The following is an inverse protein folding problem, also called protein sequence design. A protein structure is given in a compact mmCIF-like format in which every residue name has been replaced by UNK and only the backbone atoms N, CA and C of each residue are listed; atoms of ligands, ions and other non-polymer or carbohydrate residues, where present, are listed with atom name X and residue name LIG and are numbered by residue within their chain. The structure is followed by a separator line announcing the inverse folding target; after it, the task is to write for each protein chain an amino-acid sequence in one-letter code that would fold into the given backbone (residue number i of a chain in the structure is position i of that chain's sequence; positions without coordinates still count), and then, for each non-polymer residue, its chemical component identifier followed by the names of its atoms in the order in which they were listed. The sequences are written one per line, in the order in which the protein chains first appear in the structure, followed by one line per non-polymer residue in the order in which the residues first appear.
data_IF_364337735373
#
_entry.id   IF_364337735373
#
_cell.length_a   1.000
_cell.length_b   1.000
_cell.length_c   1.000
_cell.angle_alpha   90.00
_cell.angle_beta   90.00
_cell.angle_gamma   90.00
#
_symmetry.space_group_name_H-M   'P 1'
#
loop_
_entity.id
_entity.type
_entity.pdbx_description
1 polymer ?
#
# COMPACT_ATOMS: atom_id res chain seq x y z
N UNK A 1 -74.48 -41.73 -23.60
CA UNK A 1 -74.85 -42.47 -22.85
C UNK A 1 -73.49 -42.75 -22.21
N UNK A 2 -72.78 -42.21 -21.14
CA UNK A 2 -71.13 -42.93 -20.82
C UNK A 2 -71.27 -42.37 -19.09
N UNK A 3 -70.84 -43.42 -18.63
CA UNK A 3 -70.58 -43.71 -17.77
C UNK A 3 -69.57 -43.03 -16.80
N UNK A 4 -69.65 -43.09 -15.01
CA UNK A 4 -69.22 -42.50 -14.28
C UNK A 4 -68.08 -43.70 -13.81
N UNK A 5 -66.74 -42.36 -13.68
CA UNK A 5 -66.09 -43.05 -12.41
C UNK A 5 -65.88 -41.99 -11.44
N UNK A 6 -66.03 -42.23 -10.37
CA UNK A 6 -65.47 -41.64 -9.43
C UNK A 6 -64.22 -42.15 -8.69
N UNK A 7 -63.66 -40.96 -7.49
CA UNK A 7 -63.00 -41.81 -6.32
C UNK A 7 -61.33 -40.95 -6.36
N UNK A 8 -61.22 -39.75 -5.61
CA UNK A 8 -60.70 -39.49 -4.49
C UNK A 8 -59.26 -39.71 -4.48
N UNK A 9 -58.71 -38.93 -4.09
CA UNK A 9 -58.06 -38.53 -3.49
C UNK A 9 -57.54 -37.48 -2.62
N UNK A 10 -57.72 -36.86 -1.22
CA UNK A 10 -57.48 -35.82 -0.54
C UNK A 10 -56.18 -35.24 -0.57
N UNK A 11 -56.08 -33.75 -0.71
CA UNK A 11 -54.98 -33.10 -0.64
C UNK A 11 -55.12 -32.14 0.73
N UNK A 12 -54.19 -32.28 1.53
CA UNK A 12 -53.57 -31.87 2.70
C UNK A 12 -53.35 -30.54 2.22
N UNK A 13 -54.31 -29.38 2.22
CA UNK A 13 -53.54 -28.06 1.82
C UNK A 13 -52.98 -27.32 3.14
N UNK A 14 -51.63 -27.77 3.48
CA UNK A 14 -50.94 -27.29 4.28
C UNK A 14 -50.91 -25.55 3.87
N UNK A 15 -51.11 -24.81 5.17
CA UNK A 15 -51.35 -23.06 5.00
C UNK A 15 -49.58 -22.60 5.25
N UNK A 16 -48.98 -22.80 3.91
CA UNK A 16 -47.97 -22.09 4.42
C UNK A 16 -48.09 -20.59 4.77
N UNK A 17 -48.04 -20.09 6.02
CA UNK A 17 -47.81 -18.69 6.60
C UNK A 17 -47.40 -18.34 5.57
N UNK A 18 -48.21 -16.71 5.50
CA UNK A 18 -47.43 -15.06 4.63
C UNK A 18 -46.11 -15.24 5.21
N UNK A 19 -45.16 -15.25 4.26
CA UNK A 19 -44.20 -14.37 4.05
C UNK A 19 -44.12 -13.00 3.94
N UNK A 20 -44.10 -12.34 5.21
CA UNK A 20 -44.15 -11.04 4.45
C UNK A 20 -42.96 -10.66 3.68
N UNK A 21 -43.58 -10.37 2.08
CA UNK A 21 -43.12 -9.44 1.56
C UNK A 21 -42.19 -8.43 1.82
N UNK A 22 -41.04 -8.29 2.38
CA UNK A 22 -40.43 -6.68 2.95
C UNK A 22 -40.33 -5.93 0.99
N UNK A 23 -41.12 -4.23 1.27
CA UNK A 23 -40.89 -4.19 1.10
C UNK A 23 -39.57 -3.42 0.28
N UNK A 24 -38.56 -3.17 -0.74
CA UNK A 24 -38.09 -2.52 -0.96
C UNK A 24 -38.25 -1.24 -1.43
N UNK A 25 -38.40 -0.28 -1.24
CA UNK A 25 -38.07 1.45 -1.97
C UNK A 25 -36.55 2.03 -2.06
N UNK A 26 -36.62 2.03 -3.49
CA UNK A 26 -35.81 2.87 -4.00
C UNK A 26 -36.15 4.25 -4.01
N UNK A 27 -35.19 5.17 -3.23
CA UNK A 27 -35.24 6.78 -3.27
C UNK A 27 -34.17 6.72 -3.91
N UNK A 28 -34.89 7.94 -5.04
CA UNK A 28 -34.13 8.75 -6.03
C UNK A 28 -34.57 9.92 -6.08
N UNK A 29 -33.82 10.88 -5.82
CA UNK A 29 -34.06 12.16 -5.33
C UNK A 29 -32.59 13.20 -5.12
N UNK A 30 -32.57 14.42 -5.75
CA UNK A 30 -32.05 15.37 -5.15
C UNK A 30 -32.12 15.98 -4.93
N UNK A 31 -31.70 16.57 -3.70
CA UNK A 31 -32.04 17.42 -2.09
C UNK A 31 -31.97 16.99 -1.15
N UNK A 32 -32.04 18.27 -0.02
CA UNK A 32 -31.99 18.07 1.42
C UNK A 32 -33.59 17.11 1.66
N UNK A 33 -33.32 16.26 2.43
CA UNK A 33 -34.04 15.21 2.68
C UNK A 33 -35.20 15.80 3.67
N UNK A 34 -35.25 16.89 4.62
CA UNK A 34 -35.78 17.96 5.00
C UNK A 34 -36.66 18.43 4.80
N UNK A 35 -36.26 19.29 3.61
CA UNK A 35 -36.75 20.50 3.01
C UNK A 35 -37.44 20.14 1.80
N UNK A 36 -36.83 19.23 1.13
CA UNK A 36 -37.31 18.80 -0.09
C UNK A 36 -38.33 17.24 -0.53
N UNK A 37 -38.80 17.58 0.93
CA UNK A 37 -39.61 15.64 1.11
C UNK A 37 -40.83 15.59 0.10
N UNK A 38 -41.18 16.61 -0.80
CA UNK A 38 -41.61 16.29 -1.89
C UNK A 38 -41.28 15.60 -3.37
N UNK A 39 -39.43 15.80 -3.26
CA UNK A 39 -38.42 15.41 -3.75
C UNK A 39 -38.25 13.75 -3.86
N UNK A 40 -38.57 13.30 -2.47
CA UNK A 40 -38.25 12.35 -2.34
C UNK A 40 -39.68 11.30 -2.21
N UNK A 41 -39.90 10.49 -3.31
CA UNK A 41 -40.93 9.72 -3.25
C UNK A 41 -40.75 7.92 -3.21
N UNK A 42 -40.92 7.04 -1.74
CA UNK A 42 -42.23 7.50 -1.44
C UNK A 42 -41.67 8.66 -0.23
N UNK A 43 -43.03 8.80 0.48
CA UNK A 43 -42.62 9.43 2.30
C UNK A 43 -41.99 8.78 2.72
N UNK A 44 -41.42 9.42 3.95
CA UNK A 44 -40.17 8.84 4.92
C UNK A 44 -40.77 7.83 5.07
N UNK A 45 -39.83 6.86 5.57
CA UNK A 45 -40.08 5.53 5.52
C UNK A 45 -40.68 4.90 7.03
N UNK A 46 -41.83 3.85 6.84
CA UNK A 46 -42.53 3.63 8.16
C UNK A 46 -41.67 2.32 8.41
N UNK A 47 -41.53 1.95 9.71
CA UNK A 47 -41.16 0.53 10.33
C UNK A 47 -41.27 -0.65 9.62
N UNK A 48 -40.05 -1.01 8.93
CA UNK A 48 -40.12 -2.49 7.91
C UNK A 48 -39.43 -2.60 6.87
N UNK A 49 -39.54 -1.35 6.09
CA UNK A 49 -38.87 -1.01 5.01
C UNK A 49 -37.70 -0.90 4.82
N UNK A 50 -36.67 -1.20 3.50
CA UNK A 50 -35.28 -1.21 3.51
C UNK A 50 -34.96 0.39 3.07
N UNK A 51 -34.08 0.85 3.38
CA UNK A 51 -33.58 2.10 2.61
C UNK A 51 -33.01 1.64 1.60
N UNK A 52 -32.94 2.33 0.31
CA UNK A 52 -32.27 1.67 -0.98
C UNK A 52 -31.30 3.14 -1.11
N UNK A 53 -30.45 3.47 -1.21
CA UNK A 53 -30.42 5.15 -1.45
C UNK A 53 -29.47 4.80 -3.18
N UNK A 54 -30.17 5.06 -4.01
CA UNK A 54 -30.29 4.69 -5.38
C UNK A 54 -29.22 5.83 -6.09
N UNK A 55 -29.06 5.84 -7.37
CA UNK A 55 -27.63 6.07 -7.86
C UNK A 55 -28.39 8.16 -7.83
N UNK A 56 -27.10 8.59 -7.05
CA UNK A 56 -27.54 10.04 -6.84
C UNK A 56 -26.99 10.40 -5.27
N UNK A 57 -27.06 11.93 -5.17
CA UNK A 57 -26.42 12.31 -4.09
C UNK A 57 -27.32 12.72 -2.93
N UNK A 58 -27.47 12.19 -1.58
CA UNK A 58 -28.10 12.59 -0.60
C UNK A 58 -27.52 13.52 0.83
N UNK A 59 -27.83 15.12 0.77
CA UNK A 59 -27.45 16.02 1.88
C UNK A 59 -28.42 15.53 2.94
N UNK A 60 -27.17 15.61 3.85
CA UNK A 60 -27.84 15.84 5.58
C UNK A 60 -27.23 17.05 5.71
N UNK A 61 -28.51 17.83 6.09
CA UNK A 61 -28.06 19.71 6.55
C UNK A 61 -28.71 19.98 8.01
N UNK A 62 -29.59 19.57 8.56
CA UNK A 62 -30.01 20.06 8.74
C UNK A 62 -30.07 19.34 10.81
N UNK A 63 -30.10 19.64 11.91
CA UNK A 63 -29.94 18.89 13.57
C UNK A 63 -31.17 18.34 13.84
N UNK A 64 -31.81 17.88 12.88
CA UNK A 64 -33.22 16.87 13.03
C UNK A 64 -32.42 15.36 13.12
N UNK A 65 -32.21 14.76 13.81
CA UNK A 65 -31.60 13.21 14.28
C UNK A 65 -33.05 12.63 13.59
N UNK A 66 -32.96 12.01 12.13
CA UNK A 66 -33.55 10.51 11.72
C UNK A 66 -33.15 9.56 11.95
N UNK A 67 -34.12 9.36 13.37
CA UNK A 67 -34.30 8.05 13.86
C UNK A 67 -34.68 7.02 12.90
N UNK A 68 -33.80 6.50 11.98
CA UNK A 68 -34.48 5.63 10.96
C UNK A 68 -34.38 4.38 11.67
N UNK A 69 -35.55 4.43 12.62
CA UNK A 69 -35.27 3.24 13.78
C UNK A 69 -36.11 1.83 13.44
N UNK A 70 -35.17 0.66 14.12
CA UNK A 70 -35.58 -0.79 13.70
C UNK A 70 -35.80 -1.18 12.80
N UNK A 71 -34.98 -0.88 11.71
CA UNK A 71 -34.95 -1.46 10.11
C UNK A 71 -33.86 -2.54 9.82
N UNK A 72 -34.35 -3.78 8.68
CA UNK A 72 -33.81 -4.50 8.16
C UNK A 72 -32.06 -4.50 7.81
N UNK A 73 -31.97 -3.80 7.14
CA UNK A 73 -31.36 -3.17 6.21
C UNK A 73 -30.83 -1.69 5.49
N UNK A 74 -29.87 -1.00 5.53
CA UNK A 74 -29.83 0.39 5.18
C UNK A 74 -28.48 -0.09 3.95
N UNK A 75 -29.00 -0.13 2.20
CA UNK A 75 -28.24 -0.22 1.20
C UNK A 75 -27.59 1.53 0.47
N UNK A 76 -26.53 1.35 0.18
CA UNK A 76 -25.71 2.49 0.05
C UNK A 76 -24.75 1.48 -1.64
N UNK A 77 -25.79 1.77 -2.52
CA UNK A 77 -25.15 1.30 -3.87
C UNK A 77 -24.78 2.18 -4.86
N UNK A 78 -23.81 2.63 -5.51
CA UNK A 78 -23.22 3.19 -6.77
C UNK A 78 -23.57 4.88 -6.39
N UNK A 79 -24.09 5.37 -4.94
CA UNK A 79 -24.40 6.79 -4.73
C UNK A 79 -23.44 7.03 -3.04
N UNK A 80 -23.67 8.27 -2.95
CA UNK A 80 -22.84 9.41 -2.18
C UNK A 80 -23.96 9.56 -1.25
N UNK A 81 -23.48 9.71 0.00
CA UNK A 81 -24.32 9.84 0.89
C UNK A 81 -23.18 10.96 2.13
N UNK A 82 -23.78 12.41 1.78
CA UNK A 82 -22.77 13.77 2.37
C UNK A 82 -23.43 14.16 4.12
N UNK A 83 -23.04 13.67 5.26
CA UNK A 83 -22.78 14.70 6.05
C UNK A 83 -22.55 15.63 6.72
N UNK A 84 -23.11 17.06 6.10
CA UNK A 84 -22.66 18.08 6.21
C UNK A 84 -22.82 18.81 7.56
N UNK A 85 -22.20 19.33 7.76
CA UNK A 85 -22.15 20.00 9.32
C UNK A 85 -23.57 20.45 9.89
N UNK A 86 -23.79 20.15 11.36
CA UNK A 86 -25.11 19.79 11.69
C UNK A 86 -26.06 18.77 11.34
N UNK A 87 -25.75 18.12 10.06
CA UNK A 87 -26.36 17.11 9.86
C UNK A 87 -25.94 15.79 10.70
N UNK A 88 -27.15 15.13 10.78
CA UNK A 88 -27.02 13.98 12.05
C UNK A 88 -27.91 12.75 11.84
N UNK A 89 -27.76 11.35 10.85
CA UNK A 89 -28.09 10.56 11.14
C UNK A 89 -27.78 9.27 12.32
N UNK A 90 -29.28 8.89 12.28
CA UNK A 90 -29.08 7.28 13.27
C UNK A 90 -29.53 6.23 12.58
N UNK A 91 -28.63 5.68 12.11
CA UNK A 91 -29.68 4.10 11.48
C UNK A 91 -29.65 2.95 12.58
N UNK A 92 -30.60 2.11 12.86
CA UNK A 92 -30.73 1.56 13.91
C UNK A 92 -31.04 -0.18 13.27
N UNK A 93 -30.33 -1.00 13.77
CA UNK A 93 -30.09 -2.67 12.87
C UNK A 93 -29.18 -2.52 12.02
N UNK A 94 -28.96 -4.03 10.85
CA UNK A 94 -27.97 -4.00 10.36
C UNK A 94 -27.66 -2.80 8.87
N UNK A 95 -26.17 -2.55 8.88
CA UNK A 95 -26.42 -1.43 8.03
C UNK A 95 -25.40 -2.42 6.78
N UNK A 96 -25.54 -2.40 5.29
CA UNK A 96 -24.68 -2.82 4.45
C UNK A 96 -24.09 -1.94 3.25
N UNK A 97 -23.21 -1.55 3.43
CA UNK A 97 -22.42 -0.26 2.88
C UNK A 97 -21.88 -1.05 1.53
N UNK A 98 -22.11 -0.64 0.27
CA UNK A 98 -21.51 -0.83 -0.73
C UNK A 98 -21.66 -2.41 -1.40
N UNK A 99 -23.15 -2.90 -1.38
CA UNK A 99 -23.83 -4.11 -1.46
C UNK A 99 -24.09 -4.76 -2.31
N UNK A 100 -24.64 -3.96 -3.61
CA UNK A 100 -25.94 -4.27 -4.69
C UNK A 100 -25.02 -3.89 -5.87
N UNK A 101 -25.63 -4.40 -6.72
CA UNK A 101 -25.32 -3.63 -8.52
C UNK A 101 -23.94 -3.55 -8.64
N UNK A 102 -22.59 -4.20 -8.19
CA UNK A 102 -20.89 -3.40 -8.57
C UNK A 102 -20.85 -1.98 -8.48
N UNK A 103 -21.54 -1.09 -7.79
CA UNK A 103 -20.98 0.18 -7.85
C UNK A 103 -20.44 0.76 -6.47
N UNK A 104 -20.05 1.84 -6.94
CA UNK A 104 -18.76 2.44 -5.45
C UNK A 104 -19.82 3.00 -4.57
N UNK A 105 -20.15 3.01 -3.46
CA UNK A 105 -20.60 3.83 -2.49
C UNK A 105 -19.70 4.77 -2.04
N UNK A 106 -20.03 5.92 -1.84
CA UNK A 106 -19.54 7.20 -1.53
C UNK A 106 -20.12 7.85 -0.07
N UNK A 107 -19.77 7.58 1.44
CA UNK A 107 -19.95 8.38 2.07
C UNK A 107 -19.28 9.41 3.23
N UNK A 108 -19.29 10.65 2.42
CA UNK A 108 -18.51 11.94 3.37
C UNK A 108 -19.17 12.56 4.87
N UNK A 109 -18.14 12.39 5.88
CA UNK A 109 -18.98 13.09 6.46
C UNK A 109 -18.36 14.44 7.78
N UNK A 110 -18.49 15.48 7.20
CA UNK A 110 -17.76 16.76 7.19
C UNK A 110 -17.68 17.08 8.55
N UNK A 111 -17.40 18.28 8.81
CA UNK A 111 -17.15 18.93 10.41
C UNK A 111 -18.49 19.23 10.72
N UNK A 112 -18.57 18.69 11.88
CA UNK A 112 -19.95 18.84 12.75
C UNK A 112 -20.98 17.60 12.27
N UNK A 113 -20.96 17.17 11.14
CA UNK A 113 -21.67 16.05 11.14
C UNK A 113 -21.84 14.81 11.81
N UNK A 114 -22.45 14.26 11.93
CA UNK A 114 -22.51 12.72 12.94
C UNK A 114 -23.40 11.61 12.02
N UNK A 115 -22.90 10.32 12.29
CA UNK A 115 -23.23 9.20 11.30
C UNK A 115 -23.31 8.47 12.85
N UNK A 116 -24.26 7.72 13.22
CA UNK A 116 -24.35 6.73 14.16
C UNK A 116 -25.25 5.18 13.69
N UNK A 117 -24.66 4.22 13.82
CA UNK A 117 -25.08 2.71 13.08
C UNK A 117 -25.45 2.26 14.42
N UNK A 118 -26.46 2.17 15.17
CA UNK A 118 -26.88 1.10 16.38
C UNK A 118 -27.41 -0.33 15.68
N UNK A 119 -25.92 -1.28 15.20
CA UNK A 119 -26.51 -3.12 14.78
C UNK A 119 -25.45 -3.23 14.06
N UNK A 120 -25.04 -4.32 13.38
CA UNK A 120 -24.24 -4.82 12.90
C UNK A 120 -24.09 -3.80 11.43
N UNK A 121 -22.85 -3.48 11.20
CA UNK A 121 -22.07 -2.49 10.14
C UNK A 121 -21.21 -3.57 9.15
N UNK A 122 -21.69 -3.67 8.06
CA UNK A 122 -20.87 -4.11 6.89
C UNK A 122 -20.23 -3.21 6.05
N UNK A 123 -18.98 -3.09 5.79
CA UNK A 123 -18.11 -1.84 4.81
C UNK A 123 -18.12 -3.51 3.49
N UNK A 124 -18.63 -2.66 2.38
CA UNK A 124 -18.16 -3.24 0.98
C UNK A 124 -18.46 -4.63 1.01
N UNK A 125 -20.14 -5.05 1.07
CA UNK A 125 -20.27 -6.72 1.12
C UNK A 125 -20.60 -7.16 -0.17
N UNK A 126 -20.22 -8.10 -0.73
CA UNK A 126 -20.53 -8.66 -1.66
C UNK A 126 -21.03 -8.14 -3.02
N UNK A 127 -20.94 -8.61 -4.56
CA UNK A 127 -21.46 -8.26 -5.77
C UNK A 127 -20.59 -7.16 -6.29
N UNK A 128 -19.39 -7.26 -6.00
CA UNK A 128 -18.65 -6.02 -6.88
C UNK A 128 -18.30 -4.57 -6.63
N UNK A 129 -18.77 -4.33 -4.99
CA UNK A 129 -19.20 -2.78 -4.77
C UNK A 129 -18.08 -2.43 -3.71
N UNK A 130 -17.58 -1.34 -4.12
CA UNK A 130 -16.75 -0.69 -3.36
C UNK A 130 -17.03 0.02 -2.19
N UNK A 131 -16.65 0.82 -1.83
CA UNK A 131 -17.01 1.35 -0.34
C UNK A 131 -15.81 2.44 -0.10
N UNK A 132 -15.90 3.95 -0.67
CA UNK A 132 -15.73 5.00 0.07
C UNK A 132 -16.02 5.59 1.03
N UNK A 133 -15.25 6.00 2.29
CA UNK A 133 -15.78 6.55 3.72
C UNK A 133 -15.17 7.59 3.54
N UNK A 134 -14.81 9.09 3.44
CA UNK A 134 -14.38 10.09 3.89
C UNK A 134 -14.91 10.48 5.26
N UNK A 135 -14.01 10.77 6.15
CA UNK A 135 -14.18 11.64 7.59
C UNK A 135 -13.49 13.26 7.57
N UNK A 136 -13.95 14.45 7.74
CA UNK A 136 -13.03 15.39 7.83
C UNK A 136 -13.79 16.01 8.96
N UNK A 137 -12.83 16.95 9.25
CA UNK A 137 -12.81 18.39 10.86
C UNK A 137 -13.14 17.25 11.78
N UNK A 138 -14.17 17.91 12.27
CA UNK A 138 -14.80 17.46 13.64
C UNK A 138 -16.38 16.75 13.05
N UNK A 139 -16.08 15.58 11.92
CA UNK A 139 -17.09 15.08 11.98
C UNK A 139 -17.14 13.45 12.53
N UNK A 140 -18.83 12.72 13.17
CA UNK A 140 -18.18 11.71 13.59
C UNK A 140 -18.67 10.56 12.84
N UNK A 141 -18.36 9.11 13.08
CA UNK A 141 -18.97 8.19 12.97
C UNK A 141 -18.94 7.38 13.73
N UNK A 142 -19.81 6.65 14.38
CA UNK A 142 -20.02 5.13 15.45
C UNK A 142 -20.63 4.04 14.72
N UNK A 143 -20.36 2.65 14.73
CA UNK A 143 -20.85 1.74 14.97
C UNK A 143 -21.09 0.86 16.21
N UNK A 144 -21.99 0.52 16.45
CA UNK A 144 -22.39 -0.06 18.01
C UNK A 144 -22.57 -1.84 17.75
N UNK A 145 -21.89 -2.13 16.59
CA UNK A 145 -22.48 -3.21 16.33
C UNK A 145 -21.20 -4.31 16.79
N UNK A 146 -21.26 -5.76 17.02
CA UNK A 146 -21.23 -6.65 17.59
C UNK A 146 -19.51 -6.89 16.33
N UNK A 147 -19.16 -6.35 14.83
CA UNK A 147 -18.61 -6.86 13.95
C UNK A 147 -19.01 -5.27 13.25
N UNK A 148 -18.04 -4.74 12.66
CA UNK A 148 -17.42 -3.76 11.83
C UNK A 148 -16.32 -4.60 10.87
N UNK A 149 -16.89 -4.99 9.41
CA UNK A 149 -16.55 -6.08 8.52
C UNK A 149 -16.27 -5.74 7.02
N UNK A 150 -14.64 -5.71 6.41
CA UNK A 150 -14.18 -5.59 5.39
C UNK A 150 -13.93 -6.60 4.29
N UNK A 151 -14.39 -7.79 4.74
CA UNK A 151 -13.67 -8.98 4.14
C UNK A 151 -13.72 -9.32 2.89
N UNK A 152 -15.35 -8.95 2.65
CA UNK A 152 -15.85 -9.65 1.52
C UNK A 152 -15.50 -9.71 -0.06
N UNK A 153 -13.89 -9.26 -0.23
CA UNK A 153 -12.93 -9.05 -1.06
C UNK A 153 -13.29 -8.23 -2.13
N UNK A 154 -14.06 -6.74 -1.57
CA UNK A 154 -14.17 -5.50 -2.42
C UNK A 154 -13.25 -5.05 -2.13
N UNK A 155 -12.64 -3.76 -2.47
CA UNK A 155 -12.07 -2.39 -2.39
C UNK A 155 -12.57 -1.35 -1.49
N UNK A 156 -12.48 -1.68 -0.28
CA UNK A 156 -13.19 -0.95 0.76
C UNK A 156 -11.85 0.87 1.29
N UNK A 157 -12.39 1.79 1.55
CA UNK A 157 -11.42 2.75 1.21
C UNK A 157 -12.00 3.23 2.49
N UNK A 158 -11.61 3.48 3.82
CA UNK A 158 -11.59 4.47 4.57
C UNK A 158 -10.33 5.34 4.85
N UNK A 159 -10.89 6.87 5.03
CA UNK A 159 -10.29 7.57 4.54
C UNK A 159 -10.39 8.76 5.86
N UNK A 160 -9.53 9.05 6.79
CA UNK A 160 -10.04 9.61 7.99
C UNK A 160 -8.44 11.19 7.68
N UNK A 161 -9.35 12.51 7.84
CA UNK A 161 -8.53 13.61 7.58
C UNK A 161 -8.20 14.64 8.01
N UNK A 162 -7.16 14.65 9.20
CA UNK A 162 -6.57 15.62 9.95
C UNK A 162 -7.35 15.13 11.94
N UNK A 163 -7.06 16.03 12.51
CA UNK A 163 -7.37 16.26 14.15
C UNK A 163 -9.16 16.19 14.13
N UNK A 164 -9.76 16.09 14.58
CA UNK A 164 -10.98 16.29 15.75
C UNK A 164 -12.37 14.71 15.04
N UNK A 165 -11.54 14.41 14.14
CA UNK A 165 -12.39 13.52 13.69
C UNK A 165 -12.74 12.28 14.83
N UNK A 166 -14.06 11.81 14.79
CA UNK A 166 -14.41 10.86 15.55
C UNK A 166 -15.09 9.52 15.08
N UNK A 167 -14.19 8.78 14.97
CA UNK A 167 -14.32 7.37 14.30
C UNK A 167 -14.45 6.82 15.51
N UNK A 168 -15.36 5.61 15.52
CA UNK A 168 -15.76 4.67 16.42
C UNK A 168 -16.45 3.18 15.90
N UNK A 169 -15.45 2.38 15.62
CA UNK A 169 -16.25 1.61 15.34
C UNK A 169 -16.34 0.52 16.58
N UNK A 170 -17.59 -0.09 16.68
CA UNK A 170 -18.26 -0.88 17.93
C UNK A 170 -17.86 -2.85 17.40
N UNK A 171 -17.38 -3.30 19.06
CA UNK A 171 -16.91 -4.84 18.47
C UNK A 171 -15.56 -4.83 17.86
N UNK A 172 -15.42 -6.01 17.21
CA UNK A 172 -14.33 -6.47 16.65
C UNK A 172 -14.40 -5.60 14.96
N UNK A 173 -13.50 -5.14 14.58
CA UNK A 173 -13.17 -4.53 13.26
C UNK A 173 -12.19 -5.51 12.33
N UNK A 174 -12.85 -6.02 11.45
CA UNK A 174 -12.10 -6.78 10.43
C UNK A 174 -11.51 -5.63 9.12
N UNK A 175 -10.06 -5.49 9.03
CA UNK A 175 -9.95 -4.96 7.85
C UNK A 175 -8.92 -5.91 6.77
N UNK A 176 -9.96 -5.98 5.56
CA UNK A 176 -10.02 -6.94 4.76
C UNK A 176 -8.87 -7.09 3.90
N UNK A 177 -8.74 -8.15 2.98
CA UNK A 177 -7.45 -8.01 2.32
C UNK A 177 -7.10 -7.19 1.28
N UNK A 178 -8.04 -6.48 1.24
CA UNK A 178 -8.44 -5.28 -0.01
C UNK A 178 -8.66 -3.74 0.09
N UNK A 179 -9.01 -3.69 1.42
CA UNK A 179 -8.58 -3.10 2.25
C UNK A 179 -7.96 -1.72 1.94
N UNK A 180 -8.20 -0.57 1.41
CA UNK A 180 -7.26 0.75 1.95
C UNK A 180 -7.61 1.39 3.48
N UNK A 181 -6.94 1.56 4.41
CA UNK A 181 -6.88 2.72 5.23
C UNK A 181 -6.13 3.71 4.77
N UNK A 182 -6.40 5.34 4.53
CA UNK A 182 -5.76 6.50 4.46
C UNK A 182 -5.86 7.35 5.54
N UNK A 183 -4.82 7.85 6.49
CA UNK A 183 -4.35 8.46 6.65
C UNK A 183 -3.96 10.19 6.40
N UNK A 184 -4.87 10.97 5.93
CA UNK A 184 -4.33 12.34 5.85
C UNK A 184 -4.47 12.98 6.93
N UNK A 185 -2.91 13.33 7.12
CA UNK A 185 -2.34 14.18 7.85
C UNK A 185 -2.30 15.70 7.42
N UNK A 186 -3.05 16.71 8.54
CA UNK A 186 -3.52 17.78 8.37
C UNK A 186 -2.58 18.43 9.33
N UNK A 187 -2.07 18.01 10.23
CA UNK A 187 -1.50 18.60 11.65
C UNK A 187 0.07 18.05 11.97
N UNK A 188 0.74 17.99 12.35
CA UNK A 188 1.95 17.74 12.71
C UNK A 188 2.18 16.45 13.89
N UNK A 189 1.67 16.96 14.70
CA UNK A 189 1.32 16.23 16.05
C UNK A 189 -0.03 15.89 16.30
N UNK A 190 -0.87 15.51 15.71
CA UNK A 190 -2.18 15.01 15.59
C UNK A 190 -2.60 14.67 14.83
N UNK A 191 -3.27 13.64 14.84
CA UNK A 191 -4.39 12.75 13.82
C UNK A 191 -5.33 12.10 14.32
N UNK A 192 -6.55 12.02 13.73
CA UNK A 192 -7.48 11.40 14.54
C UNK A 192 -7.35 9.80 14.70
N UNK A 193 -7.39 9.25 15.72
CA UNK A 193 -7.22 7.91 15.29
C UNK A 193 -8.89 7.20 15.17
N UNK A 194 -8.64 6.23 14.24
CA UNK A 194 -9.99 4.67 14.49
C UNK A 194 -10.28 4.30 15.84
N UNK A 195 -11.11 4.44 16.99
CA UNK A 195 -11.20 3.59 17.89
C UNK A 195 -11.71 2.57 18.07
N UNK A 196 -11.76 1.79 18.26
CA UNK A 196 -12.11 0.16 18.78
C UNK A 196 -12.19 -0.66 19.93
N UNK A 197 -13.24 -0.06 20.74
CA UNK A 197 -13.18 -0.28 22.08
C UNK A 197 -13.29 -1.96 22.49
N UNK A 198 -13.27 -2.89 21.16
CA UNK A 198 -12.59 -3.84 21.55
C UNK A 198 -11.03 -4.98 20.92
N UNK A 199 -11.67 -5.75 19.56
CA UNK A 199 -10.75 -6.27 19.03
C UNK A 199 -10.21 -5.70 17.49
N UNK A 200 -8.77 -5.23 17.39
CA UNK A 200 -8.58 -5.04 15.60
C UNK A 200 -8.31 -6.41 14.92
N UNK A 201 -8.78 -7.02 13.69
CA UNK A 201 -7.83 -8.07 13.16
C UNK A 201 -7.61 -7.02 11.74
N UNK A 202 -6.38 -7.20 11.15
CA UNK A 202 -5.74 -6.57 10.19
C UNK A 202 -5.49 -8.00 8.98
N UNK A 203 -6.49 -8.37 8.25
CA UNK A 203 -6.23 -9.43 7.38
C UNK A 203 -5.25 -9.49 6.19
N UNK A 204 -4.30 -10.42 6.18
CA UNK A 204 -3.34 -9.98 5.45
C UNK A 204 -3.50 -9.66 3.73
N UNK A 205 -2.99 -8.54 3.71
CA UNK A 205 -2.77 -8.11 1.88
C UNK A 205 -3.63 -6.78 2.36
N UNK A 206 -4.20 -6.42 3.14
CA UNK A 206 -4.92 -4.83 3.71
C UNK A 206 -3.55 -3.39 3.20
N UNK A 207 -4.08 -2.65 2.93
CA UNK A 207 -3.18 -1.36 2.39
C UNK A 207 -3.29 -0.37 3.55
N UNK A 208 -1.96 0.29 4.19
CA UNK A 208 -2.31 1.63 4.74
C UNK A 208 -1.86 2.40 3.99
N UNK A 209 -2.32 3.73 3.72
CA UNK A 209 -1.95 5.14 2.96
C UNK A 209 -1.57 6.04 3.92
N UNK A 210 -0.61 6.71 4.01
CA UNK A 210 -0.30 8.03 4.87
C UNK A 210 -0.11 9.11 3.86
N UNK A 211 -0.90 10.09 3.77
CA UNK A 211 -0.73 11.54 3.10
C UNK A 211 -0.95 12.77 3.82
N UNK A 212 0.13 13.68 2.96
CA UNK A 212 0.01 15.22 4.07
C UNK A 212 -0.66 15.99 3.18
N UNK A 213 -1.02 17.21 3.62
CA UNK A 213 -1.71 18.11 3.38
C UNK A 213 -1.55 18.81 4.55
N UNK A 214 -0.57 20.27 3.34
CA UNK A 214 0.23 21.22 4.19
C UNK A 214 0.52 20.90 5.58
N UNK A 215 0.93 19.52 5.75
CA UNK A 215 2.08 19.29 6.63
C UNK A 215 3.68 18.76 5.59
N UNK A 216 3.98 19.02 6.68
CA UNK A 216 5.71 18.31 5.88
C UNK A 216 6.52 17.27 7.05
N UNK A 217 6.69 16.01 7.19
CA UNK A 217 6.50 15.16 8.45
C UNK A 217 7.86 15.42 8.68
N UNK A 218 8.35 15.64 9.67
CA UNK A 218 9.61 15.60 10.22
C UNK A 218 10.08 14.23 10.99
N UNK A 219 11.04 13.84 11.38
CA UNK A 219 11.85 12.79 12.20
C UNK A 219 11.12 12.85 13.57
N UNK A 220 10.73 11.32 13.88
CA UNK A 220 9.97 11.34 15.39
C UNK A 220 8.49 11.83 14.91
N UNK A 221 8.03 12.44 14.58
CA UNK A 221 6.67 12.97 14.45
C UNK A 221 5.52 11.24 14.45
N UNK A 222 4.97 11.08 15.07
CA UNK A 222 3.74 10.12 15.64
C UNK A 222 2.65 10.49 15.30
N UNK A 223 1.71 9.60 14.53
CA UNK A 223 0.29 9.48 14.47
C UNK A 223 -0.42 8.07 14.45
N UNK A 224 -1.40 8.14 15.90
CA UNK A 224 -2.30 7.03 15.60
C UNK A 224 -3.09 6.91 14.69
N UNK A 225 -3.04 5.96 14.17
CA UNK A 225 -4.00 5.41 13.22
C UNK A 225 -5.14 4.90 13.73
N UNK A 226 -5.31 3.42 14.21
CA UNK A 226 -5.95 3.00 15.77
C UNK A 226 -5.96 2.98 16.78
N UNK A 227 -6.67 2.85 17.65
CA UNK A 227 -6.49 3.00 19.18
C UNK A 227 -7.73 2.06 19.61
N UNK A 228 -7.00 1.13 20.02
CA UNK A 228 -7.77 -0.28 20.27
C UNK A 228 -7.68 -1.33 21.57
N UNK A 229 -8.73 -1.84 21.98
CA UNK A 229 -8.46 -2.36 23.51
C UNK A 229 -7.60 -3.44 23.54
N UNK A 230 -8.36 -4.45 22.89
CA UNK A 230 -7.84 -6.11 22.70
C UNK A 230 -6.05 -6.10 21.91
N UNK A 231 -6.17 -7.34 21.21
CA UNK A 231 -5.22 -7.62 20.44
C UNK A 231 -5.11 -7.47 18.99
N UNK A 232 -4.64 -6.76 18.18
CA UNK A 232 -4.61 -6.73 16.52
C UNK A 232 -4.25 -8.49 16.21
N UNK A 233 -4.74 -8.90 15.33
CA UNK A 233 -4.51 -10.12 14.05
C UNK A 233 -4.12 -9.15 13.45
N UNK A 234 -2.99 -9.96 12.91
CA UNK A 234 -2.04 -9.11 11.52
C UNK A 234 -1.78 -8.31 11.34
N UNK A 235 -1.38 -7.52 10.69
CA UNK A 235 -0.34 -6.38 9.67
C UNK A 235 -1.09 -5.72 8.53
N UNK A 236 -0.60 -4.87 8.27
CA UNK A 236 -0.75 -4.23 6.98
C UNK A 236 0.35 -5.08 5.92
N UNK A 237 0.41 -5.39 4.74
CA UNK A 237 0.60 -5.78 4.09
C UNK A 237 1.51 -4.87 3.00
N UNK A 238 1.04 -4.37 2.93
CA UNK A 238 1.24 -2.54 1.62
C UNK A 238 1.28 -1.67 3.04
N UNK A 239 2.33 -0.62 2.41
CA UNK A 239 2.29 0.51 2.84
C UNK A 239 2.68 1.32 1.62
N UNK A 240 1.82 2.37 1.25
CA UNK A 240 2.09 3.80 0.43
C UNK A 240 2.79 4.10 1.31
N UNK A 241 4.01 4.53 0.75
CA UNK A 241 5.09 5.31 1.49
C UNK A 241 5.50 6.67 0.77
N UNK A 242 4.54 6.32 -0.93
CA UNK A 242 5.22 7.26 -1.90
C UNK A 242 5.19 8.85 -1.88
N UNK A 243 4.50 9.16 -0.62
CA UNK A 243 4.03 10.65 -0.28
C UNK A 243 5.50 10.93 0.65
N UNK A 244 6.01 10.29 1.42
CA UNK A 244 7.68 10.87 2.03
C UNK A 244 8.82 11.14 0.53
N UNK A 245 9.59 12.23 0.94
CA UNK A 245 10.59 12.62 0.47
C UNK A 245 11.92 12.58 0.95
N UNK A 246 13.13 12.00 0.68
CA UNK A 246 14.47 12.32 1.45
C UNK A 246 14.50 11.41 2.35
N UNK A 247 14.73 9.88 2.45
CA UNK A 247 15.13 9.29 3.04
C UNK A 247 14.70 8.73 4.21
N UNK A 248 13.14 9.84 4.35
CA UNK A 248 12.16 9.41 5.44
C UNK A 248 11.51 8.08 5.08
N UNK A 249 11.07 7.06 6.32
CA UNK A 249 10.56 6.00 6.01
C UNK A 249 9.23 6.16 6.93
N UNK A 250 8.19 5.48 6.91
CA UNK A 250 7.34 5.07 7.86
C UNK A 250 7.75 3.81 8.62
N UNK A 251 7.85 3.80 9.73
CA UNK A 251 7.73 2.65 10.15
C UNK A 251 6.50 2.32 11.13
N UNK A 252 5.41 1.34 11.29
CA UNK A 252 4.29 0.97 11.64
C UNK A 252 4.35 0.14 12.55
N UNK A 253 3.66 0.87 14.30
CA UNK A 253 4.41 0.36 15.39
C UNK A 253 2.89 -0.43 15.41
N UNK A 254 2.43 -1.83 15.61
CA UNK A 254 1.16 -2.41 15.89
C UNK A 254 1.12 -2.32 17.37
N UNK A 255 1.83 -2.46 18.27
CA UNK A 255 1.69 -2.33 19.57
C UNK A 255 2.03 -1.00 20.90
N UNK A 256 1.99 -0.05 20.02
CA UNK A 256 2.06 1.41 20.91
C UNK A 256 0.79 1.28 21.78
N UNK A 257 1.07 2.16 22.90
CA UNK A 257 0.14 2.50 23.47
C UNK A 257 -1.01 3.16 23.19
N UNK A 258 -2.28 3.27 23.53
CA UNK A 258 -3.45 3.64 22.61
C UNK A 258 -3.70 5.17 23.90
N UNK A 259 -3.97 6.30 23.39
CA UNK A 259 -4.36 7.79 23.66
C UNK A 259 -5.78 7.23 24.61
N UNK A 260 -7.03 6.48 24.25
CA UNK A 260 -8.18 5.82 25.14
C UNK A 260 -7.70 4.92 25.24
N UNK A 261 -7.51 3.76 24.30
CA UNK A 261 -7.35 2.04 24.71
C UNK A 261 -6.08 2.06 25.45
N UNK A 262 -5.76 0.71 25.47
CA UNK A 262 -4.43 -0.05 25.57
C UNK A 262 -3.49 -0.02 25.08
N UNK A 263 -3.71 -0.50 23.75
CA UNK A 263 -2.63 -0.55 22.36
C UNK A 263 -3.33 0.65 21.27
N UNK A 264 -2.32 0.51 20.35
CA UNK A 264 -2.62 1.30 19.26
C UNK A 264 -1.38 0.73 17.80
N UNK A 265 -2.30 1.26 16.34
CA UNK A 265 -1.45 1.38 15.39
C UNK A 265 -0.90 2.63 15.09
N UNK A 266 0.39 3.08 15.76
CA UNK A 266 1.09 3.75 15.16
C UNK A 266 2.16 3.77 13.93
N UNK A 267 1.83 5.16 13.37
CA UNK A 267 2.94 5.04 11.66
C UNK A 267 3.87 6.71 12.34
N UNK A 268 5.06 6.19 12.26
CA UNK A 268 6.13 6.87 13.18
C UNK A 268 6.72 7.24 12.08
N UNK A 269 7.29 8.45 11.67
CA UNK A 269 8.45 8.89 10.76
C UNK A 269 9.73 8.25 10.91
N UNK A 270 9.91 7.51 10.52
CA UNK A 270 11.61 7.02 11.00
C UNK A 270 12.43 7.91 10.15
N UNK A 271 13.97 7.39 10.69
CA UNK A 271 14.84 8.36 9.45
C UNK A 271 15.01 6.45 9.16
N UNK A 272 15.88 6.14 7.72
CA UNK A 272 16.67 4.81 7.50
C UNK A 272 17.91 5.49 6.97
N UNK A 273 18.87 4.77 7.20
CA UNK A 273 20.13 4.48 6.00
C UNK A 273 19.78 3.98 4.95
N UNK A 274 20.61 5.09 3.93
CA UNK A 274 20.56 4.68 2.48
C UNK A 274 21.87 4.38 1.66
N UNK A 275 21.66 2.94 0.88
CA UNK A 275 22.72 2.45 0.47
C UNK A 275 22.68 3.43 -1.00
N UNK A 276 23.33 3.99 -1.45
CA UNK A 276 23.35 5.01 -3.08
C UNK A 276 24.00 4.01 -3.31
N UNK A 277 23.33 3.92 -4.97
CA UNK A 277 24.66 3.01 -5.90
C UNK A 277 24.42 3.13 -7.05
N UNK A 278 25.59 4.16 -7.35
CA UNK A 278 25.66 4.50 -9.00
C UNK A 278 25.90 3.39 -10.01
N UNK A 279 24.67 2.93 -10.82
CA UNK A 279 25.15 1.77 -11.65
C UNK A 279 25.62 1.84 -12.66
N UNK A 280 26.39 3.32 -12.75
CA UNK A 280 27.77 3.64 -13.71
C UNK A 280 28.80 2.96 -13.50
N UNK A 281 29.23 3.74 -12.46
CA UNK A 281 30.77 3.48 -11.62
C UNK A 281 30.66 1.89 -10.98
N UNK A 282 29.65 2.01 -10.17
CA UNK A 282 29.62 0.69 -9.15
C UNK A 282 29.87 0.95 -7.80
N UNK A 283 29.82 2.19 -7.79
CA UNK A 283 30.13 2.90 -6.36
C UNK A 283 29.11 2.64 -5.16
N UNK A 284 29.02 2.30 -4.47
CA UNK A 284 28.24 2.02 -3.65
C UNK A 284 28.84 2.68 -2.39
N UNK A 285 27.61 4.34 -1.81
CA UNK A 285 27.60 4.98 -0.41
C UNK A 285 26.62 4.59 0.56
N UNK A 286 27.12 4.22 1.49
CA UNK A 286 25.73 4.38 2.98
C UNK A 286 25.85 5.89 3.09
N UNK A 287 24.77 6.01 3.32
CA UNK A 287 24.07 8.07 3.58
C UNK A 287 23.19 7.98 4.40
N UNK A 288 23.39 8.90 5.58
CA UNK A 288 22.27 9.10 6.21
C UNK A 288 21.55 10.33 5.60
N UNK A 289 20.08 9.88 4.78
CA UNK A 289 19.80 11.20 3.81
C UNK A 289 19.05 12.36 4.37
N UNK A 290 18.95 12.64 5.31
CA UNK A 290 18.33 13.63 6.09
C UNK A 290 18.65 14.67 6.47
N UNK A 291 18.77 15.50 6.06
CA UNK A 291 19.76 16.90 6.58
C UNK A 291 18.81 17.49 7.77
N UNK A 292 19.36 17.69 9.16
CA UNK A 292 18.64 17.96 10.10
C UNK A 292 17.88 16.64 10.82
N UNK A 293 18.11 15.33 10.56
CA UNK A 293 17.64 13.94 10.78
C UNK A 293 18.42 13.98 11.99
N UNK A 294 18.45 12.80 12.67
CA UNK A 294 18.73 12.05 14.25
C UNK A 294 20.22 11.93 13.38
N UNK A 295 20.79 11.81 14.18
CA UNK A 295 22.06 10.61 14.31
C UNK A 295 21.95 9.03 13.91
N UNK A 296 22.42 8.33 12.65
CA UNK A 296 22.41 7.24 13.45
C UNK A 296 23.86 6.06 14.68
N UNK A 297 23.49 5.37 15.15
CA UNK A 297 24.31 4.88 15.78
C UNK A 297 24.67 3.15 15.46
N UNK A 298 25.92 2.98 14.76
CA UNK A 298 25.62 2.04 13.95
C UNK A 298 26.68 0.97 14.34
N UNK A 299 26.70 -0.58 15.06
CA UNK A 299 27.93 -1.41 14.94
C UNK A 299 27.61 -2.22 14.12
N UNK A 300 26.46 -2.41 13.17
CA UNK A 300 27.27 -3.45 12.30
C UNK A 300 26.23 -3.17 10.52
N UNK A 301 26.92 -3.38 9.36
CA UNK A 301 25.77 -3.81 8.86
C UNK A 301 26.02 -4.36 7.49
N UNK A 302 25.54 -5.09 6.79
CA UNK A 302 25.07 -6.00 5.47
C UNK A 302 24.36 -5.71 4.32
N UNK A 303 25.20 -5.53 3.28
CA UNK A 303 24.43 -5.68 1.66
C UNK A 303 24.56 -6.75 1.90
N UNK A 304 23.61 -6.78 0.82
CA UNK A 304 23.38 -8.55 0.01
C UNK A 304 22.65 -8.21 -1.11
N UNK A 305 22.98 -9.39 -2.09
CA UNK A 305 22.13 -9.69 -3.45
C UNK A 305 22.26 -11.25 -3.54
N UNK A 306 20.80 -11.41 -4.19
CA UNK A 306 20.57 -12.73 -4.52
C UNK A 306 20.87 -13.06 -5.46
N UNK A 307 21.31 -12.21 -6.92
CA UNK A 307 21.66 -12.47 -8.29
C UNK A 307 23.39 -12.85 -7.81
N UNK A 308 24.31 -11.97 -7.03
CA UNK A 308 25.59 -11.87 -6.76
C UNK A 308 25.76 -10.93 -7.60
N UNK A 309 25.24 -10.01 -7.43
CA UNK A 309 25.74 -8.97 -7.89
C UNK A 309 26.90 -7.69 -7.09
N UNK A 310 27.26 -8.29 -6.32
CA UNK A 310 28.55 -7.46 -5.29
C UNK A 310 30.00 -7.81 -5.65
N UNK A 311 31.17 -6.80 -6.35
CA UNK A 311 32.34 -7.21 -6.01
C UNK A 311 32.75 -6.94 -4.25
N UNK A 312 33.39 -8.11 -3.49
CA UNK A 312 33.81 -7.83 -2.38
C UNK A 312 35.00 -7.71 -2.29
N UNK A 313 36.30 -7.52 -3.76
CA UNK A 313 37.63 -6.92 -3.79
C UNK A 313 37.53 -5.75 -4.00
N UNK A 314 36.44 -4.88 -4.54
CA UNK A 314 36.61 -3.20 -4.47
C UNK A 314 36.33 -3.08 -3.47
N UNK A 315 35.64 -3.85 -2.48
CA UNK A 315 35.23 -3.39 -0.84
C UNK A 315 36.43 -2.71 -0.10
N UNK A 316 35.64 -1.56 0.47
CA UNK A 316 36.58 -0.42 1.09
C UNK A 316 36.33 -0.61 2.83
N UNK A 317 34.83 -1.00 3.09
CA UNK A 317 34.11 -0.46 4.02
C UNK A 317 33.96 0.50 4.76
N UNK A 318 34.07 0.57 5.85
CA UNK A 318 33.35 2.04 6.27
C UNK A 318 34.83 2.99 7.11
N UNK A 319 36.12 2.47 6.41
CA UNK A 319 37.43 2.83 6.95
C UNK A 319 37.52 3.52 8.25
N UNK A 320 36.62 2.80 9.42
CA UNK A 320 36.92 3.11 10.77
C UNK A 320 37.92 1.79 11.38
N UNK A 321 38.35 2.64 12.03
CA UNK A 321 39.35 1.62 13.59
C UNK A 321 38.05 0.32 14.13
N UNK A 322 38.70 -0.66 13.76
CA UNK A 322 37.85 -1.82 14.65
C UNK A 322 36.29 -2.20 14.23
N UNK A 323 36.15 -1.48 12.66
CA UNK A 323 34.99 -2.64 11.82
C UNK A 323 35.67 -3.02 11.30
N UNK A 324 35.52 -4.89 11.27
CA UNK A 324 36.03 -5.91 11.13
C UNK A 324 34.65 -6.22 9.76
N UNK A 325 35.12 -7.12 8.39
CA UNK A 325 34.24 -8.02 7.99
C UNK A 325 33.66 -9.35 9.20
N UNK A 326 32.11 -9.36 8.94
CA UNK A 326 31.73 -9.79 10.13
C UNK A 326 31.66 -11.52 9.51
N UNK A 327 31.87 -12.12 10.35
CA UNK A 327 32.17 -14.00 10.62
C UNK A 327 31.36 -14.45 9.20
N UNK A 328 32.68 -14.70 8.38
CA UNK A 328 32.16 -15.03 7.07
C UNK A 328 33.21 -14.37 6.04
N UNK A 329 33.31 -15.49 4.91
CA UNK A 329 34.29 -14.33 3.62
C UNK A 329 33.03 -13.85 3.10
N UNK A 330 33.50 -12.81 2.82
CA UNK A 330 32.85 -11.33 2.01
C UNK A 330 32.81 -12.21 0.37
N UNK A 331 31.64 -12.32 -0.22
CA UNK A 331 31.50 -12.45 -1.61
C UNK A 331 30.57 -11.56 -2.27
N UNK A 332 29.87 -12.41 -3.89
CA UNK A 332 29.09 -11.86 -4.80
C UNK A 332 27.46 -11.45 -4.04
N UNK A 333 27.44 -12.83 -3.41
CA UNK A 333 25.70 -12.56 -2.52
C UNK A 333 25.71 -11.31 -1.24
N UNK A 334 27.12 -11.18 -0.55
CA UNK A 334 26.82 -10.43 0.49
C UNK A 334 28.27 -9.67 0.99
N UNK A 335 28.15 -8.70 1.69
CA UNK A 335 29.35 -7.91 2.18
C UNK A 335 28.87 -7.57 3.15
N UNK A 336 29.35 -7.54 4.82
CA UNK A 336 29.33 -6.84 5.77
C UNK A 336 30.51 -6.61 6.60
N UNK A 337 30.05 -5.42 7.43
CA UNK A 337 30.95 -5.17 8.50
C UNK A 337 30.35 -5.04 9.83
N UNK A 338 31.14 -5.61 11.20
CA UNK A 338 30.85 -5.01 12.43
C UNK A 338 31.79 -4.44 13.12
N UNK A 339 31.26 -3.62 13.69
CA UNK A 339 32.55 -3.39 14.93
C UNK A 339 32.22 -3.62 16.16
N UNK A 340 33.49 -4.46 17.16
CA UNK A 340 32.90 -5.18 18.00
C UNK A 340 33.29 -4.64 18.94
N UNK A 341 33.52 -3.45 18.88
CA UNK A 341 34.07 -2.99 20.20
C UNK A 341 33.53 -1.34 20.63
N UNK A 342 32.95 -0.67 19.73
CA UNK A 342 32.32 0.65 19.85
C UNK A 342 31.06 0.58 18.95
N UNK A 343 30.30 1.74 18.35
CA UNK A 343 29.13 1.72 17.62
C UNK A 343 29.96 3.14 16.86
N UNK A 344 29.15 3.53 15.59
CA UNK A 344 29.80 4.86 14.75
C UNK A 344 28.67 5.66 14.51
N UNK A 345 28.65 7.03 14.79
CA UNK A 345 27.69 7.58 14.53
C UNK A 345 27.30 8.30 13.46
N UNK A 346 26.82 8.29 12.89
CA UNK A 346 26.37 8.28 11.16
C UNK A 346 25.48 9.62 11.35
N UNK A 347 26.17 10.97 11.54
CA UNK A 347 25.39 12.35 11.47
C UNK A 347 25.01 12.50 10.44
N UNK A 348 23.58 12.76 10.77
CA UNK A 348 22.89 13.28 9.17
C UNK A 348 23.24 14.40 8.03
N UNK A 349 23.38 13.71 7.17
CA UNK A 349 24.10 14.26 5.98
C UNK A 349 24.72 13.51 5.77
N UNK A 350 25.56 12.92 6.43
CA UNK A 350 27.17 12.34 6.24
C UNK A 350 26.44 10.85 5.10
N UNK A 351 27.59 10.74 4.09
CA UNK A 351 27.80 9.65 3.46
C UNK A 351 29.66 9.17 3.78
N UNK A 352 29.49 8.05 3.54
CA UNK A 352 30.68 7.25 3.77
C UNK A 352 30.73 6.18 2.35
N UNK A 353 31.93 6.23 1.77
CA UNK A 353 31.70 5.39 0.05
C UNK A 353 32.17 3.94 1.23
N UNK A 354 31.47 3.33 0.23
CA UNK A 354 31.85 1.43 0.31
C UNK A 354 32.83 0.77 -0.55
N UNK A 355 32.76 1.52 -1.63
CA UNK A 355 33.68 1.29 -2.50
C UNK A 355 33.02 0.51 -3.83
N UNK A 356 33.75 0.35 -4.92
CA UNK A 356 32.81 0.07 -5.89
C UNK A 356 32.42 -1.52 -5.90
N UNK A 357 32.03 -1.64 -4.86
CA UNK A 357 31.07 -2.92 -4.81
C UNK A 357 29.64 -3.66 -5.77
N UNK A 358 29.26 -2.85 -6.53
CA UNK A 358 28.34 -3.13 -7.56
C UNK A 358 28.88 -3.02 -8.63
N UNK A 359 28.74 -5.04 -8.63
CA UNK A 359 29.13 -5.47 -10.04
C UNK A 359 28.73 -5.17 -10.98
N UNK A 360 27.44 -5.37 -11.01
CA UNK A 360 26.08 -5.49 -12.25
C UNK A 360 25.85 -7.32 -12.01
N UNK A 361 24.79 -7.42 -12.90
CA UNK A 361 24.49 -8.55 -13.74
C UNK A 361 25.59 -9.31 -13.86
N UNK A 362 26.49 -10.35 -13.07
CA UNK A 362 27.24 -11.22 -13.72
C UNK A 362 27.42 -12.20 -15.16
N UNK A 363 26.38 -12.33 -15.39
CA UNK A 363 25.49 -13.09 -16.71
C UNK A 363 25.07 -12.16 -18.01
N UNK A 364 25.60 -11.89 -18.86
CA UNK A 364 24.69 -11.65 -20.02
C UNK A 364 25.32 -10.34 -20.71
N UNK A 365 25.70 -9.31 -19.54
CA UNK A 365 26.42 -7.86 -20.20
C UNK A 365 27.41 -7.66 -20.91
N UNK A 366 27.15 -8.12 -21.81
CA UNK A 366 28.28 -8.20 -22.65
C UNK A 366 29.40 -6.48 -23.07
N UNK A 367 28.51 -5.10 -22.69
CA UNK A 367 28.72 -3.96 -23.06
C UNK A 367 29.58 -3.48 -21.57
N UNK A 368 29.56 -4.28 -20.64
CA UNK A 368 29.81 -3.82 -19.32
C UNK A 368 28.56 -2.58 -18.97
N UNK A 369 27.64 -2.61 -19.12
CA UNK A 369 26.82 -1.21 -18.82
C UNK A 369 26.12 -1.50 -17.52
N UNK A 370 26.70 -2.89 -17.09
CA UNK A 370 25.54 -3.36 -15.94
C UNK A 370 23.79 -3.49 -15.89
N UNK A 371 23.88 -3.69 -17.39
CA UNK A 371 22.04 -3.96 -17.53
C UNK A 371 22.33 -4.90 -18.95
N UNK A 372 21.26 -6.29 -18.36
CA UNK A 372 21.39 -7.16 -19.73
C UNK A 372 20.73 -6.91 -20.85
N UNK A 373 20.75 -6.16 -22.04
CA UNK A 373 20.40 -5.71 -22.89
C UNK A 373 19.80 -6.25 -24.49
N UNK A 374 19.16 -5.28 -25.28
CA UNK A 374 19.60 -5.48 -26.60
C UNK A 374 20.59 -5.24 -27.19
N UNK A 375 21.93 -4.16 -26.35
CA UNK A 375 23.06 -3.94 -26.64
C UNK A 375 24.02 -5.53 -26.71
N UNK A 376 23.85 -6.28 -25.85
CA UNK A 376 24.76 -6.90 -25.10
C UNK A 376 24.56 -8.07 -26.24
N UNK A 377 23.65 -8.58 -26.38
CA UNK A 377 22.18 -9.13 -27.89
C UNK A 377 23.53 -9.18 -29.18
N UNK A 378 23.90 -7.94 -29.45
CA UNK A 378 24.76 -7.49 -30.52
C UNK A 378 26.06 -7.70 -30.35
N UNK A 379 26.86 -7.80 -29.67
CA UNK A 379 27.93 -8.51 -29.33
C UNK A 379 27.92 -9.85 -29.29
N UNK A 380 27.08 -10.73 -28.38
CA UNK A 380 26.75 -12.34 -28.70
C UNK A 380 26.84 -12.47 -30.29
N UNK A 381 25.72 -11.82 -31.15
CA UNK A 381 25.43 -11.85 -32.64
C UNK A 381 26.67 -11.58 -33.20
N UNK A 382 27.60 -10.58 -32.83
CA UNK A 382 28.54 -9.99 -33.50
C UNK A 382 29.61 -11.21 -33.90
N UNK A 383 30.09 -12.04 -32.48
CA UNK A 383 30.56 -12.90 -32.10
C UNK A 383 29.60 -14.57 -32.18
N UNK A 384 29.27 -14.83 -33.03
CA UNK A 384 28.85 -15.83 -32.59
C UNK A 384 29.29 -16.81 -33.29
N UNK A 385 29.90 -17.88 -33.26
CA UNK A 385 30.40 -19.06 -34.04
C UNK A 385 31.76 -19.01 -33.50
N UNK A 386 32.82 -17.68 -33.25
CA UNK A 386 33.93 -17.67 -32.83
C UNK A 386 34.59 -18.49 -31.40
N UNK A 387 35.40 -18.60 -31.77
CA UNK A 387 36.21 -19.04 -29.78
C UNK A 387 37.75 -18.22 -29.14
N UNK A 388 36.57 -17.37 -28.73
CA UNK A 388 37.32 -16.19 -28.28
C UNK A 388 39.09 -16.96 -27.25
N UNK A 389 38.77 -17.87 -26.40
CA UNK A 389 39.91 -18.56 -25.85
C UNK A 389 39.22 -19.55 -24.70
N UNK A 390 40.21 -19.79 -24.01
CA UNK A 390 39.59 -20.47 -23.07
C UNK A 390 39.05 -19.76 -21.57
N UNK A 391 39.36 -18.36 -21.99
CA UNK A 391 39.00 -17.34 -20.87
C UNK A 391 38.54 -16.37 -21.40
N UNK A 392 36.98 -17.17 -21.32
CA UNK A 392 35.70 -16.52 -22.41
C UNK A 392 35.14 -15.21 -21.22
N UNK A 393 35.81 -13.91 -22.12
CA UNK A 393 35.25 -12.78 -21.74
C UNK A 393 33.45 -12.65 -22.12
N UNK A 394 32.94 -12.26 -21.07
CA UNK A 394 31.63 -11.56 -21.51
C UNK A 394 31.60 -10.71 -22.35
N UNK A 395 32.48 -9.78 -23.09
CA UNK A 395 32.77 -8.87 -23.93
C UNK A 395 32.69 -9.63 -25.08
N UNK A 396 32.90 -10.55 -25.62
CA UNK A 396 33.16 -11.18 -26.26
C UNK A 396 32.26 -11.99 -27.31
N UNK A 397 31.26 -11.95 -25.83
CA UNK A 397 29.80 -12.76 -26.02
C UNK A 397 30.06 -14.41 -25.72
N UNK A 398 30.77 -14.82 -25.02
CA UNK A 398 30.75 -15.72 -24.19
C UNK A 398 30.72 -15.67 -22.80
N UNK A 399 29.47 -16.13 -22.69
CA UNK A 399 28.43 -15.85 -21.28
C UNK A 399 28.94 -17.01 -20.16
N UNK A 400 28.74 -18.52 -20.86
CA UNK A 400 29.08 -19.48 -20.01
C UNK A 400 30.74 -19.46 -19.65
N UNK A 401 32.09 -18.93 -20.48
CA UNK A 401 33.09 -18.75 -20.20
C UNK A 401 33.80 -20.28 -20.54
N UNK A 402 32.88 -20.92 -21.45
CA UNK A 402 33.65 -22.47 -22.30
C UNK A 402 34.14 -22.36 -23.02
N UNK A 403 34.81 -20.91 -23.83
CA UNK A 403 35.31 -20.93 -24.48
C UNK A 403 35.09 -20.97 -26.27
N UNK A 404 34.07 -20.92 -26.36
CA UNK A 404 33.39 -20.61 -27.72
C UNK A 404 32.04 -19.47 -27.38
N UNK A 405 31.77 -18.89 -28.26
CA UNK A 405 30.33 -18.34 -28.56
C UNK A 405 29.27 -18.64 -29.39
N UNK A 406 28.61 -19.63 -28.80
CA UNK A 406 27.63 -20.45 -29.17
C UNK A 406 26.00 -20.16 -29.21
N UNK A 407 25.21 -21.30 -29.02
CA UNK A 407 24.08 -21.41 -28.59
C UNK A 407 23.28 -21.56 -26.94
N UNK A 408 24.72 -21.83 -26.18
CA UNK A 408 24.47 -21.89 -24.77
C UNK A 408 24.90 -20.69 -24.43
N UNK A 409 25.71 -19.30 -24.67
CA UNK A 409 25.56 -18.44 -24.55
C UNK A 409 24.62 -17.86 -24.63
N UNK A 410 23.41 -17.54 -26.10
CA UNK A 410 22.40 -17.71 -26.28
C UNK A 410 21.23 -17.17 -24.79
N UNK A 411 21.87 -18.55 -24.75
CA UNK A 411 20.32 -18.85 -23.71
C UNK A 411 21.16 -18.45 -21.70
N UNK A 412 22.19 -18.12 -22.14
CA UNK A 412 22.70 -17.46 -20.76
C UNK A 412 22.26 -15.92 -20.77
N UNK A 413 22.12 -15.19 -21.71
CA UNK A 413 21.95 -14.14 -21.99
C UNK A 413 20.67 -14.35 -21.49
N UNK A 414 19.53 -14.38 -22.31
CA UNK A 414 18.17 -14.64 -22.69
C UNK A 414 17.49 -15.14 -21.39
N UNK A 415 18.53 -16.07 -20.49
CA UNK A 415 17.81 -16.25 -19.06
C UNK A 415 18.32 -15.06 -17.91
N UNK A 416 19.30 -13.95 -18.63
CA UNK A 416 19.41 -12.86 -17.80
C UNK A 416 18.95 -11.71 -18.73
N UNK A 417 18.01 -11.78 -19.75
CA UNK A 417 17.68 -10.15 -20.66
C UNK A 417 16.48 -9.29 -19.17
N UNK A 418 17.09 -8.39 -19.64
CA UNK A 418 16.39 -7.23 -18.42
C UNK A 418 16.53 -7.00 -17.16
N UNK A 419 18.25 -8.22 -16.62
CA UNK A 419 18.72 -7.89 -15.53
C UNK A 419 19.28 -6.64 -15.60
N UNK A 420 19.24 -5.96 -14.40
CA UNK A 420 20.01 -5.03 -14.06
C UNK A 420 20.58 -4.83 -12.65
N UNK A 421 21.03 -6.20 -12.46
CA UNK A 421 21.57 -6.35 -11.21
C UNK A 421 20.87 -5.83 -9.56
N UNK A 422 19.62 -5.07 -9.77
CA UNK A 422 18.83 -4.27 -8.97
C UNK A 422 18.16 -4.86 -7.56
N UNK A 423 19.12 -5.38 -7.28
CA UNK A 423 18.08 -6.87 -6.02
C UNK A 423 19.11 -7.09 -4.82
N UNK A 424 19.87 -5.50 -4.76
CA UNK A 424 20.70 -5.66 -3.44
C UNK A 424 19.31 -5.11 -2.07
N UNK A 425 19.92 -5.48 -0.97
CA UNK A 425 19.25 -5.46 0.06
C UNK A 425 20.14 -5.03 0.96
N UNK A 426 19.69 -4.12 1.73
CA UNK A 426 20.52 -3.41 3.16
C UNK A 426 19.68 -3.29 4.59
N UNK A 427 20.86 -3.80 5.28
CA UNK A 427 19.96 -4.48 6.73
C UNK A 427 21.34 -3.52 7.86
N UNK A 428 21.52 -2.77 8.80
CA UNK A 428 22.21 -2.67 9.83
C UNK A 428 21.55 -2.97 11.34
N UNK A 429 22.84 -2.67 12.00
CA UNK A 429 22.96 -3.06 13.33
C UNK A 429 22.44 -1.69 14.30
N UNK A 430 21.60 -1.73 14.98
CA UNK A 430 22.18 -0.22 16.00
C UNK A 430 22.63 -0.31 17.01
N UNK A 431 23.34 -0.09 18.14
CA UNK A 431 23.79 0.43 19.40
C UNK A 431 22.91 -0.60 20.44
N UNK A 432 21.54 0.03 19.88
CA UNK A 432 20.30 -0.90 21.29
C UNK A 432 20.31 -2.41 20.81
N UNK A 433 21.01 -3.39 20.11
CA UNK A 433 21.56 -4.30 19.32
C UNK A 433 19.95 -5.05 18.15
N UNK A 434 19.45 -3.71 17.43
CA UNK A 434 17.90 -4.00 16.98
C UNK A 434 18.63 -3.79 15.37
N UNK A 435 18.67 -4.92 14.85
CA UNK A 435 18.18 -4.94 13.41
C UNK A 435 17.05 -3.94 12.47
N UNK A 436 17.59 -3.51 12.01
CA UNK A 436 16.80 -2.19 10.76
C UNK A 436 17.63 -2.52 9.28
N UNK A 437 16.03 -2.77 8.58
CA UNK A 437 16.42 -2.56 7.16
C UNK A 437 16.52 -1.32 6.75
N UNK A 438 17.41 -0.74 6.10
CA UNK A 438 17.67 0.42 5.45
C UNK A 438 17.09 0.28 3.90
N UNK A 439 17.12 1.11 3.06
CA UNK A 439 17.09 1.87 1.77
C UNK A 439 17.70 1.41 0.86
N UNK A 440 17.87 0.68 -0.51
CA UNK A 440 18.97 0.95 -1.24
C UNK A 440 18.17 1.68 -2.48
N UNK A 441 18.60 2.76 -3.38
CA UNK A 441 18.49 3.42 -4.43
C UNK A 441 19.58 3.61 -5.06
N UNK A 442 19.34 3.12 -6.32
CA UNK A 442 20.23 3.24 -7.37
C UNK A 442 19.91 4.62 -8.24
N UNK A 443 20.74 4.67 -9.18
CA UNK A 443 20.56 6.08 -9.57
C UNK A 443 21.89 6.05 -10.84
N UNK A 444 22.18 6.48 -11.84
CA UNK A 444 23.28 6.89 -12.88
C UNK A 444 23.89 8.15 -12.63
N UNK A 445 25.27 8.05 -12.56
CA UNK A 445 26.21 9.22 -12.87
C UNK A 445 26.23 9.82 -14.10
N UNK A 446 26.28 8.85 -15.23
CA UNK A 446 26.56 9.22 -16.74
C UNK A 446 25.52 10.33 -16.97
N UNK A 447 26.06 11.35 -17.32
CA UNK A 447 25.11 12.30 -18.10
C UNK A 447 24.76 11.85 -19.06
N UNK A 448 23.37 11.20 -19.88
CA UNK A 448 23.40 10.93 -21.57
C UNK A 448 24.08 12.27 -22.29
N UNK A 449 25.33 11.82 -22.70
CA UNK A 449 25.95 12.60 -23.88
C UNK A 449 24.63 12.45 -24.78
N UNK A 450 23.43 13.72 -25.02
CA UNK A 450 22.61 13.38 -26.00
C UNK A 450 23.37 12.82 -27.43
N UNK A 451 22.89 11.77 -27.40
CA UNK A 451 23.75 11.46 -28.98
C UNK A 451 23.34 12.16 -30.08
N UNK A 452 24.10 13.31 -30.91
CA UNK A 452 23.75 13.95 -31.92
C UNK A 452 22.64 13.70 -32.50
N UNK A 453 21.46 13.95 -32.73
CA UNK A 453 20.27 13.29 -33.59
C UNK A 453 21.08 12.88 -34.85
N UNK A 454 21.10 11.97 -35.58
CA UNK A 454 21.91 11.84 -36.32
C UNK A 454 21.53 12.74 -37.89
N UNK A 455 22.19 13.70 -38.34
CA UNK A 455 21.37 14.94 -38.56
C UNK A 455 20.91 14.58 -40.03
N UNK A 456 19.15 14.39 -39.84
CA UNK A 456 18.19 13.76 -41.03
C UNK A 456 19.62 13.62 -42.38
N UNK A 457 19.85 12.52 -42.35
CA UNK A 457 20.18 12.17 -43.64
C UNK A 457 19.83 12.60 -45.14
N UNK A 458 19.69 13.38 -45.16
CA UNK A 458 18.77 13.94 -46.07
C UNK A 458 19.07 12.90 -47.38
N UNK A 459 18.35 11.39 -47.32
CA UNK A 459 18.36 10.69 -48.56
C UNK A 459 18.32 11.43 -50.32
N UNK A 460 18.73 11.98 -50.38
CA UNK A 460 18.69 12.70 -51.97
C UNK A 460 18.95 11.37 -52.84
N UNK A 461 17.91 10.55 -53.29
CA UNK A 461 18.17 10.04 -53.93
C UNK A 461 18.21 10.34 -55.41
N UNK A 462 19.36 9.67 -56.00
CA UNK A 462 19.72 10.33 -57.51
C UNK A 462 18.59 9.53 -58.28
N UNK A 463 17.86 10.21 -58.71
CA UNK A 463 17.19 9.67 -59.68
C UNK A 463 18.21 10.65 -61.51
N UNK A 464 18.79 9.84 -62.04
CA UNK A 464 19.06 9.55 -63.59
C UNK A 464 20.49 9.17 -63.56
N UNK A 465 19.78 8.36 -64.09
CA UNK A 465 20.85 7.61 -65.20
C UNK A 465 20.32 6.25 -65.98
#
# INVERSE_FOLDING_TARGET
MNIRYLFLAALTLVTLGAQSVFGQATWNGIGNWTTDAANWSPAPPIAGENVLIGSGTVNLTTNQVTNVGNYGILNIDGSTLNVNNGGSANFVGESNLGTVGGGKAVINVGSGGSLDFNGTTNLGREDGGGLDLHITGSGSITTHGPYTDSWWGEPVLISVRGPNAQVTFGGTHFVGSVATVEAIITNASSHSAINIPDTLDIIGGASLRVAFDGVSPSLGDRWTIYDYANSTGGTFSNLDTSLLTGGVSFTVDYNATGTINANAVQVVVSNTLDVLVDTATGAVTLRNPVAGGLPYDIEGYTVSSDSGSLDATEFTGLGEANWLPAMGAQGPTFINETNFINSTLISSGATFPLGDIFAGPATGDANGDRVVNGLDYLVWAANFDTNPGPDGDPSDGDFNDDGAVDGLDYLAWAGAFGDDGRDLSFSFLTSAGDIVNGTVTYYSSVVSSAVPEPSTMLLAGLASL
#
